data_IF_834251900814
#
_entry.id   IF_834251900814
#
_cell.length_a   1.000
_cell.length_b   1.000
_cell.length_c   1.000
_cell.angle_alpha   90.00
_cell.angle_beta   90.00
_cell.angle_gamma   90.00
#
_symmetry.space_group_name_H-M   'P 1'
#
loop_
_entity.id
_entity.type
_entity.pdbx_description
1 polymer ?
#
# COMPACT_ATOMS: atom_id res chain seq x y z
N UNK A 1 -9.20 4.56 -15.48
CA UNK A 1 -9.45 4.88 -14.33
C UNK A 1 -9.47 3.07 -13.50
N UNK A 2 -9.03 3.46 -12.01
CA UNK A 2 -8.92 2.32 -10.89
C UNK A 2 -9.89 2.38 -9.82
N UNK A 3 -10.61 1.65 -9.24
CA UNK A 3 -11.11 0.99 -7.43
C UNK A 3 -10.39 0.63 -6.86
N UNK A 4 -9.62 1.38 -5.47
CA UNK A 4 -8.84 0.49 -4.42
C UNK A 4 -10.25 -0.12 -3.46
N UNK A 5 -9.91 -1.13 -3.13
CA UNK A 5 -10.80 -1.92 -1.99
C UNK A 5 -9.86 -2.65 -0.42
N UNK A 6 -10.11 -1.92 0.35
CA UNK A 6 -9.19 -1.80 1.62
C UNK A 6 -9.97 -4.00 1.89
N UNK A 7 -8.49 -4.91 2.35
CA UNK A 7 -8.62 -5.51 2.59
C UNK A 7 -8.33 -5.95 3.78
N UNK A 8 -8.73 -6.94 4.85
CA UNK A 8 -8.42 -7.14 5.98
C UNK A 8 -7.06 -8.33 5.97
N UNK A 9 -6.57 -8.39 7.41
CA UNK A 9 -5.44 -8.85 7.56
C UNK A 9 -5.38 -10.54 7.50
N UNK A 10 -6.97 -11.42 7.97
CA UNK A 10 -7.51 -12.29 8.11
C UNK A 10 -7.72 -12.75 6.32
N UNK A 11 -8.35 -11.75 5.68
CA UNK A 11 -8.37 -12.42 4.07
C UNK A 11 -7.31 -12.23 3.12
N UNK A 12 -5.89 -11.44 3.27
CA UNK A 12 -4.71 -11.66 2.75
C UNK A 12 -3.97 -13.06 3.74
N UNK A 13 -4.21 -13.37 4.84
CA UNK A 13 -3.82 -14.78 5.14
C UNK A 13 -4.76 -15.78 4.74
N UNK A 14 -5.79 -15.80 4.99
CA UNK A 14 -6.64 -17.04 4.52
C UNK A 14 -6.36 -17.32 2.31
N UNK A 15 -5.98 -16.22 1.94
CA UNK A 15 -5.96 -15.94 0.64
C UNK A 15 -7.27 -15.59 -0.16
N UNK A 16 -8.60 -16.14 1.01
CA UNK A 16 -9.83 -15.81 0.26
C UNK A 16 -10.61 -14.43 -0.34
N UNK A 17 -9.48 -13.64 -0.60
CA UNK A 17 -9.69 -12.23 -1.19
C UNK A 17 -9.60 -12.98 -2.81
N UNK A 18 -8.91 -13.63 -3.45
CA UNK A 18 -8.73 -13.91 -4.73
C UNK A 18 -10.04 -14.56 -5.19
N UNK A 19 -10.38 -15.71 -4.35
CA UNK A 19 -11.57 -16.39 -4.50
C UNK A 19 -12.97 -15.26 -5.05
N UNK A 20 -13.07 -14.42 -3.98
CA UNK A 20 -14.22 -13.52 -4.04
C UNK A 20 -14.10 -12.45 -4.85
N UNK A 21 -12.71 -11.95 -5.59
CA UNK A 21 -12.69 -10.93 -6.54
C UNK A 21 -13.08 -11.84 -7.30
N UNK A 22 -12.20 -12.82 -7.59
CA UNK A 22 -12.49 -13.48 -9.30
C UNK A 22 -14.09 -13.61 -9.44
N UNK A 23 -15.08 -14.39 -8.50
CA UNK A 23 -16.33 -14.39 -8.35
C UNK A 23 -16.96 -12.93 -8.77
N UNK A 24 -16.59 -11.74 -8.01
CA UNK A 24 -17.35 -10.58 -8.11
C UNK A 24 -16.82 -9.99 -9.40
N UNK A 25 -15.74 -10.18 -10.12
CA UNK A 25 -15.47 -9.76 -11.29
C UNK A 25 -16.47 -10.46 -12.50
N UNK A 26 -16.31 -11.94 -12.35
CA UNK A 26 -17.06 -12.91 -13.81
C UNK A 26 -18.28 -12.14 -13.98
N UNK A 27 -18.11 -11.95 -15.37
CA UNK A 27 -19.37 -11.34 -15.69
C UNK A 27 -19.30 -10.27 -16.09
N UNK A 28 -18.80 -9.30 -15.59
CA UNK A 28 -18.88 -7.82 -15.27
C UNK A 28 -17.36 -7.70 -16.51
N UNK A 29 -18.15 -6.01 -17.26
CA UNK A 29 -16.79 -5.58 -18.01
C UNK A 29 -15.58 -5.00 -17.66
N UNK A 30 -14.94 -5.25 -16.13
CA UNK A 30 -14.43 -4.63 -15.47
C UNK A 30 -13.07 -5.34 -15.50
N UNK A 31 -12.06 -4.84 -16.25
CA UNK A 31 -10.47 -5.38 -15.61
C UNK A 31 -9.67 -6.00 -14.80
N UNK A 32 -9.44 -6.91 -14.32
CA UNK A 32 -8.20 -6.92 -13.45
C UNK A 32 -7.77 -6.21 -12.17
N UNK A 33 -6.96 -5.45 -13.45
CA UNK A 33 -5.97 -4.32 -12.88
C UNK A 33 -6.49 -2.96 -12.79
N UNK A 34 -8.00 -2.58 -12.75
CA UNK A 34 -8.59 -1.54 -12.57
C UNK A 34 -9.23 -1.71 -11.08
N UNK A 35 -8.75 -2.99 -10.19
CA UNK A 35 -9.61 -3.27 -9.07
C UNK A 35 -7.56 -3.52 -8.71
N UNK A 36 -7.88 -2.02 -7.17
CA UNK A 36 -6.41 -2.20 -6.31
C UNK A 36 -6.73 -2.75 -5.16
N UNK A 37 -5.71 -3.66 -4.51
CA UNK A 37 -5.92 -4.39 -3.03
C UNK A 37 -5.14 -3.12 -2.57
N UNK A 38 -5.91 -2.91 -1.48
CA UNK A 38 -4.98 -2.24 -0.09
C UNK A 38 -4.68 -3.28 0.97
N UNK A 39 -3.65 -3.13 1.29
CA UNK A 39 -3.19 -4.50 3.03
C UNK A 39 -3.01 -3.84 3.89
N UNK A 40 -3.46 -3.59 4.92
CA UNK A 40 -2.35 -2.43 6.03
C UNK A 40 -1.25 -3.35 6.34
N UNK A 41 -0.89 -2.78 7.29
CA UNK A 41 0.59 -3.06 7.97
C UNK A 41 0.59 -4.47 8.35
N UNK A 42 -0.93 -4.45 9.27
CA UNK A 42 -0.90 -5.63 10.12
C UNK A 42 -1.03 -7.14 9.29
N UNK A 43 -1.98 -6.50 7.94
CA UNK A 43 -2.20 -8.11 7.06
C UNK A 43 -1.10 -8.49 6.47
N UNK A 44 0.44 -7.49 6.53
CA UNK A 44 2.15 -8.52 6.21
C UNK A 44 2.59 -9.13 7.04
N UNK A 45 2.09 -9.20 9.20
CA UNK A 45 2.71 -9.56 9.39
C UNK A 45 2.97 -11.35 9.33
N UNK A 46 2.26 -11.84 8.99
CA UNK A 46 2.47 -13.34 8.00
C UNK A 46 2.80 -13.51 7.00
N UNK A 47 4.46 -13.39 6.69
CA UNK A 47 5.05 -12.74 5.63
C UNK A 47 4.58 -14.01 4.53
N UNK A 48 4.60 -15.35 4.83
CA UNK A 48 4.65 -16.08 3.58
C UNK A 48 2.90 -16.26 2.90
N UNK A 49 2.21 -16.69 3.98
CA UNK A 49 0.88 -16.19 3.98
C UNK A 49 0.59 -14.74 3.07
N UNK A 50 1.23 -13.38 3.06
CA UNK A 50 0.56 -12.81 2.69
C UNK A 50 1.89 -12.51 1.01
N UNK A 51 3.14 -13.34 0.98
CA UNK A 51 3.59 -13.40 -0.05
C UNK A 51 2.95 -13.89 -1.12
N UNK A 52 2.26 -15.32 -0.63
CA UNK A 52 1.62 -16.31 -1.43
C UNK A 52 0.58 -15.27 -1.90
N UNK A 53 -0.63 -14.80 -1.21
CA UNK A 53 -1.92 -14.31 -1.90
C UNK A 53 -1.15 -12.86 -2.43
N UNK A 54 -0.38 -12.43 -2.16
CA UNK A 54 -0.31 -11.09 -2.97
C UNK A 54 0.49 -11.67 -4.33
N UNK A 55 1.11 -12.80 -4.50
CA UNK A 55 1.70 -13.22 -5.94
C UNK A 55 0.30 -13.38 -6.65
N UNK A 56 -0.38 -14.19 -6.15
CA UNK A 56 -1.76 -14.50 -6.90
C UNK A 56 -2.68 -13.02 -7.26
N UNK A 57 -2.61 -12.33 -6.27
CA UNK A 57 -3.81 -11.10 -6.61
C UNK A 57 -2.88 -9.97 -7.70
N UNK A 58 -1.32 -10.52 -7.87
CA UNK A 58 -0.86 -9.52 -8.96
C UNK A 58 -0.78 -10.68 -10.43
N UNK A 59 -0.42 -11.95 -10.37
CA UNK A 59 -0.85 -12.53 -11.49
C UNK A 59 -2.18 -12.79 -11.93
N UNK A 60 -3.15 -12.53 -11.09
CA UNK A 60 -3.98 -12.27 -11.94
C UNK A 60 -4.74 -10.69 -12.32
N UNK A 61 -3.39 -9.88 -12.13
CA UNK A 61 -3.76 -8.71 -13.02
C UNK A 61 -3.87 -7.76 -12.08
N UNK A 62 -4.11 -7.64 -10.61
CA UNK A 62 -4.54 -6.51 -9.65
C UNK A 62 -3.63 -5.71 -9.49
N UNK A 63 -3.71 -4.63 -8.59
CA UNK A 63 -2.38 -4.06 -8.47
C UNK A 63 -2.87 -4.32 -6.69
N UNK A 64 -1.41 -4.10 -6.09
CA UNK A 64 -0.88 -4.38 -4.47
C UNK A 64 -0.40 -3.13 -3.77
N UNK A 65 -1.26 -2.42 -2.78
CA UNK A 65 -0.42 -1.21 -2.15
C UNK A 65 -0.39 -1.67 -0.88
N UNK A 66 0.08 -1.37 0.10
CA UNK A 66 0.25 -1.41 1.49
C UNK A 66 -0.07 0.20 1.96
N UNK A 67 -1.38 0.28 3.00
CA UNK A 67 -2.03 1.16 3.50
C UNK A 67 -1.69 1.49 5.09
N UNK A 68 -1.82 2.54 5.10
CA UNK A 68 -1.23 3.52 6.88
C UNK A 68 -0.07 3.23 6.64
N UNK A 69 0.73 3.42 5.56
CA UNK A 69 2.33 2.91 6.32
C UNK A 69 3.19 4.17 7.12
N UNK A 70 3.46 3.41 8.54
CA UNK A 70 4.47 4.51 9.27
C UNK A 70 3.69 4.43 10.59
N UNK A 71 2.20 3.85 10.47
CA UNK A 71 1.38 4.29 12.00
C UNK A 71 1.54 3.22 12.77
N UNK A 72 1.77 1.56 12.68
CA UNK A 72 2.11 0.43 13.13
C UNK A 72 3.60 -0.28 13.18
N UNK A 73 3.95 -1.02 13.49
CA UNK A 73 5.16 -2.09 13.82
C UNK A 73 5.46 -2.80 12.16
N UNK A 74 5.53 -2.01 11.51
CA UNK A 74 6.52 -2.51 10.18
C UNK A 74 7.67 -2.62 10.23
N UNK A 75 8.38 -3.98 10.41
CA UNK A 75 9.69 -4.00 9.86
C UNK A 75 10.29 -3.70 8.49
N UNK A 76 10.95 -2.87 8.21
CA UNK A 76 11.13 -2.63 6.74
C UNK A 76 11.86 -4.14 5.83
N UNK A 77 12.04 -4.78 6.89
CA UNK A 77 12.76 -6.00 6.13
C UNK A 77 12.07 -7.17 6.04
N UNK A 78 10.44 -6.53 5.97
CA UNK A 78 9.03 -7.74 5.64
C UNK A 78 8.82 -7.30 4.27
N UNK A 79 8.90 -5.74 4.00
CA UNK A 79 8.40 -5.15 3.16
C UNK A 79 9.19 -5.43 1.82
N UNK A 80 10.56 -5.49 2.11
CA UNK A 80 11.89 -5.68 0.69
C UNK A 80 11.43 -7.58 0.17
N UNK A 81 10.71 -8.34 1.07
CA UNK A 81 10.39 -9.38 0.21
C UNK A 81 9.18 -9.59 -0.56
N UNK A 82 8.20 -8.85 -0.16
CA UNK A 82 7.19 -8.67 -0.69
C UNK A 82 6.57 -8.13 -2.03
N UNK A 83 6.12 -8.78 -3.18
CA UNK A 83 5.62 -8.44 -4.70
C UNK A 83 4.51 -7.17 -4.51
N UNK A 84 5.06 -6.11 -3.79
CA UNK A 84 4.11 -5.36 -3.82
C UNK A 84 4.22 -3.58 -4.90
N UNK A 85 3.02 -3.31 -5.04
CA UNK A 85 3.11 -2.48 -6.53
C UNK A 85 3.19 -0.48 -5.82
N UNK A 86 2.37 -0.77 -4.91
CA UNK A 86 2.53 0.85 -3.99
C UNK A 86 2.30 0.93 -2.34
N UNK A 87 2.86 2.31 -2.05
CA UNK A 87 2.79 2.64 -0.63
C UNK A 87 2.09 3.66 -0.56
N UNK A 88 1.23 3.79 0.39
CA UNK A 88 0.38 4.71 0.79
C UNK A 88 0.82 5.42 2.09
N UNK A 89 1.71 6.92 1.99
CA UNK A 89 1.98 7.40 3.25
C UNK A 89 0.81 7.97 3.52
N UNK A 90 0.29 7.31 5.22
CA UNK A 90 -0.74 7.97 5.73
C UNK A 90 -0.33 9.51 6.56
N UNK A 91 -1.59 10.01 6.30
CA UNK A 91 -2.38 11.48 6.73
C UNK A 91 -1.26 12.61 8.10
N UNK A 92 -1.34 11.60 8.95
CA UNK A 92 -0.47 12.17 9.96
C UNK A 92 0.99 12.12 9.65
N UNK A 93 1.61 11.58 8.77
CA UNK A 93 2.85 11.99 7.95
C UNK A 93 3.19 13.03 7.54
N UNK A 94 2.22 13.23 6.22
CA UNK A 94 1.71 14.16 5.56
C UNK A 94 1.42 15.83 6.20
N UNK A 95 0.76 15.78 7.49
CA UNK A 95 0.39 16.93 8.22
C UNK A 95 2.04 17.29 8.86
N UNK A 96 2.86 16.63 9.30
CA UNK A 96 3.93 17.18 10.02
C UNK A 96 5.11 18.19 8.52
N UNK A 97 4.68 17.76 7.31
CA UNK A 97 5.49 18.90 6.15
C UNK A 97 5.59 20.04 6.83
N UNK A 98 6.70 20.57 6.81
CA UNK A 98 7.00 22.14 7.33
C UNK A 98 7.18 22.24 8.72
N UNK A 99 6.40 21.54 9.56
CA UNK A 99 6.21 21.62 11.12
C UNK A 99 7.84 21.79 12.29
N UNK A 100 8.79 21.05 10.95
CA UNK A 100 10.38 21.00 11.64
C UNK A 100 10.37 19.93 12.72
N UNK A 101 9.12 18.97 12.65
CA UNK A 101 9.09 17.89 13.60
C UNK A 101 10.09 16.82 13.30
N UNK A 102 10.13 16.20 14.26
CA UNK A 102 11.14 14.79 14.21
C UNK A 102 10.75 13.76 12.85
N UNK A 103 8.88 13.68 13.01
CA UNK A 103 7.96 12.82 12.33
C UNK A 103 8.25 13.29 10.49
N UNK A 104 8.51 14.87 10.80
CA UNK A 104 8.96 15.26 9.43
C UNK A 104 10.09 14.80 8.64
N UNK A 105 11.28 13.87 9.39
CA UNK A 105 12.53 13.51 8.68
C UNK A 105 11.75 12.27 8.41
N UNK A 106 11.12 11.54 9.10
CA UNK A 106 10.68 10.41 8.91
C UNK A 106 9.96 10.16 7.48
N UNK A 107 9.01 11.31 7.03
CA UNK A 107 8.22 11.20 5.66
C UNK A 107 9.07 10.78 4.75
N UNK A 108 10.68 11.78 4.68
CA UNK A 108 11.53 11.98 3.63
C UNK A 108 12.24 10.13 3.86
N UNK A 109 12.31 9.64 4.83
CA UNK A 109 12.94 8.05 4.51
C UNK A 109 11.84 7.08 4.40
N UNK A 110 10.48 7.79 4.54
CA UNK A 110 9.39 6.47 4.22
C UNK A 110 9.50 6.74 2.22
N UNK A 111 9.78 7.96 1.71
CA UNK A 111 9.60 8.37 0.20
C UNK A 111 11.18 7.88 -0.06
N UNK A 112 12.31 7.93 0.38
CA UNK A 112 13.28 7.23 -0.16
C UNK A 112 13.19 5.36 0.13
N UNK A 113 12.62 4.90 1.02
CA UNK A 113 12.67 3.58 0.99
C UNK A 113 11.55 2.98 -0.22
N UNK A 114 10.45 3.69 -0.26
CA UNK A 114 9.52 3.31 -1.52
C UNK A 114 10.58 3.29 -2.49
N UNK A 115 11.13 4.31 -2.78
CA UNK A 115 11.99 4.85 -4.20
C UNK A 115 13.02 3.47 -4.54
N UNK A 116 13.86 2.69 -2.90
CA UNK A 116 14.29 1.90 -3.00
C UNK A 116 13.78 0.62 -3.45
N UNK A 117 12.55 0.01 -3.16
CA UNK A 117 11.97 -1.01 -3.40
C UNK A 117 11.10 -0.78 -4.96
N UNK A 118 11.73 0.13 -5.20
CA UNK A 118 10.52 0.31 -6.17
C UNK A 118 9.30 0.40 -6.94
N UNK A 119 8.70 1.18 -5.22
CA UNK A 119 7.33 1.00 -5.33
C UNK A 119 7.00 2.44 -5.26
N UNK A 120 5.63 2.62 -6.20
CA UNK A 120 4.62 3.64 -6.70
C UNK A 120 4.41 4.50 -5.00
N UNK A 121 4.38 5.58 -4.91
CA UNK A 121 4.01 6.31 -3.87
C UNK A 121 2.84 7.12 -3.31
N UNK A 122 2.14 7.23 -2.87
CA UNK A 122 0.67 8.00 -2.58
C UNK A 122 0.88 8.31 -1.45
N UNK A 123 0.54 9.67 -1.18
CA UNK A 123 0.48 10.74 -0.15
C UNK A 123 -1.15 10.86 0.05
N UNK A 124 -1.33 10.39 1.74
CA UNK A 124 -2.64 10.42 1.83
C UNK A 124 -2.64 12.27 2.67
N UNK A 125 -4.22 12.85 2.18
CA UNK A 125 -4.66 14.28 3.34
C UNK A 125 -3.85 15.30 2.71
N UNK A 126 -2.68 15.30 1.55
CA UNK A 126 -2.48 16.62 1.14
C UNK A 126 -3.59 17.72 0.91
N UNK A 127 -3.14 18.83 1.97
CA UNK A 127 -4.33 19.45 2.17
C UNK A 127 -3.88 21.17 1.88
N UNK A 128 -2.14 21.43 2.02
CA UNK A 128 -1.66 22.68 1.75
C UNK A 128 -0.52 22.36 0.69
N UNK A 129 -0.22 23.50 -0.16
CA UNK A 129 0.33 23.63 -0.89
C UNK A 129 1.96 23.33 -0.90
N UNK A 130 2.38 23.41 0.12
CA UNK A 130 3.81 23.18 0.68
C UNK A 130 4.31 21.85 1.28
N UNK A 131 2.85 21.50 1.29
CA UNK A 131 2.62 19.18 1.24
C UNK A 131 3.15 19.04 -0.26
N UNK A 132 2.40 19.46 -0.92
CA UNK A 132 2.78 18.66 -2.70
C UNK A 132 3.87 18.83 -3.03
N UNK A 133 4.76 19.92 -2.98
CA UNK A 133 5.91 20.68 -3.14
C UNK A 133 7.04 20.16 -3.06
N UNK A 134 6.87 19.39 -1.37
CA UNK A 134 7.73 19.03 -0.26
C UNK A 134 7.48 17.48 -1.04
N UNK A 135 6.66 16.76 -1.77
CA UNK A 135 6.06 15.74 -2.16
C UNK A 135 6.79 15.24 -3.77
N UNK A 136 6.82 16.55 -4.47
CA UNK A 136 7.39 16.78 -5.71
C UNK A 136 8.50 16.54 -6.00
N UNK A 137 9.49 17.06 -4.70
CA UNK A 137 10.50 17.46 -4.67
C UNK A 137 11.64 15.94 -5.43
#
# INVERSE_FOLDING_TARGET
LHVAINVSAEDIKSGRVQTVLAQALHGTSVDSGQLWVEATERSLMDIEAARTTITHLRGAGHTVSIDDFGTGYSSLQYLQGLPLDALKIDKSFVDTIGTHSATSAVTSHIIDMAKTLQLRTIAEGVERQEQLDYLRA
#
